data_IF_490448956716
#
_entry.id   IF_490448956716
#
_cell.length_a   1.000
_cell.length_b   1.000
_cell.length_c   1.000
_cell.angle_alpha   90.00
_cell.angle_beta   90.00
_cell.angle_gamma   90.00
#
_symmetry.space_group_name_H-M   'P 1'
#
loop_
_entity.id
_entity.type
_entity.pdbx_description
1 polymer ?
#
# COMPACT_ATOMS: atom_id res chain seq x y z
N UNK A 1 20.64 2.67 -12.66
CA UNK A 1 20.76 2.00 -14.26
C UNK A 1 19.77 0.82 -14.06
N UNK A 2 18.38 0.32 -14.41
CA UNK A 2 17.69 -0.73 -13.82
C UNK A 2 18.45 -1.96 -13.96
N UNK A 3 19.10 -2.08 -14.93
CA UNK A 3 19.80 -3.80 -14.79
C UNK A 3 20.33 -4.02 -13.52
N UNK A 4 20.98 -3.17 -12.65
CA UNK A 4 21.84 -3.77 -11.66
C UNK A 4 20.85 -2.99 -9.95
N UNK A 5 19.75 -2.32 -10.52
CA UNK A 5 19.12 -1.95 -9.33
C UNK A 5 18.41 -2.50 -8.59
N UNK A 6 17.66 -2.19 -7.10
CA UNK A 6 17.34 -2.76 -6.31
C UNK A 6 15.35 -3.55 -6.62
N UNK A 7 14.81 -2.47 -7.79
CA UNK A 7 14.20 -2.97 -8.37
C UNK A 7 14.01 -3.95 -9.34
N UNK A 8 14.79 -4.14 -9.85
CA UNK A 8 14.96 -5.56 -10.57
C UNK A 8 15.91 -7.11 -9.73
N UNK A 9 16.26 -6.70 -9.25
CA UNK A 9 17.10 -7.92 -7.75
C UNK A 9 15.84 -8.10 -6.80
N UNK A 10 15.34 -7.53 -6.14
CA UNK A 10 13.81 -7.76 -5.74
C UNK A 10 12.48 -7.51 -5.75
N UNK A 11 11.99 -7.13 -6.57
CA UNK A 11 10.73 -6.35 -7.15
C UNK A 11 10.19 -7.04 -8.39
N UNK A 12 11.15 -7.90 -9.13
CA UNK A 12 10.67 -8.43 -10.37
C UNK A 12 10.88 -9.85 -10.42
N UNK A 13 9.74 -10.49 -10.44
CA UNK A 13 9.43 -12.22 -10.20
C UNK A 13 9.07 -12.54 -11.28
N UNK A 14 9.01 -13.63 -11.57
CA UNK A 14 9.60 -14.42 -12.53
C UNK A 14 8.19 -14.57 -13.37
N UNK A 15 6.68 -14.60 -12.92
CA UNK A 15 5.59 -14.91 -13.41
C UNK A 15 4.32 -14.62 -12.57
N UNK A 16 3.06 -14.04 -12.77
CA UNK A 16 1.99 -13.90 -11.87
C UNK A 16 2.08 -14.81 -10.73
N UNK A 17 2.25 -16.31 -10.67
CA UNK A 17 1.92 -17.18 -9.32
C UNK A 17 3.00 -17.26 -8.37
N UNK A 18 4.10 -16.86 -8.75
CA UNK A 18 5.21 -16.12 -7.48
C UNK A 18 3.82 -14.85 -6.24
N UNK A 19 3.78 -13.83 -7.05
CA UNK A 19 3.07 -13.35 -6.52
C UNK A 19 1.61 -13.65 -5.84
N UNK A 20 1.32 -14.41 -6.50
CA UNK A 20 -0.13 -14.80 -6.06
C UNK A 20 0.57 -15.51 -4.68
N UNK A 21 1.30 -16.88 -4.92
CA UNK A 21 1.75 -17.44 -3.82
C UNK A 21 2.42 -15.99 -2.24
N UNK A 22 2.67 -15.10 -2.76
CA UNK A 22 3.51 -13.96 -1.69
C UNK A 22 2.13 -13.66 -0.96
N UNK A 23 1.04 -13.28 -1.83
CA UNK A 23 -0.43 -12.81 -1.11
C UNK A 23 -1.01 -13.59 -0.69
N UNK A 24 -1.29 -14.72 -0.84
CA UNK A 24 -1.93 -15.88 -0.08
C UNK A 24 -1.15 -16.14 1.12
N UNK A 25 0.34 -15.80 1.04
CA UNK A 25 1.19 -16.24 2.11
C UNK A 25 0.82 -15.47 3.28
N UNK A 26 0.79 -14.21 3.08
CA UNK A 26 0.79 -13.02 3.57
C UNK A 26 -1.04 -13.07 4.42
N UNK A 27 -1.64 -13.52 3.86
CA UNK A 27 -3.06 -13.95 4.42
C UNK A 27 -3.45 -15.15 5.08
N UNK A 28 -2.23 -16.28 4.67
CA UNK A 28 -2.53 -17.08 6.02
C UNK A 28 -1.99 -16.87 6.84
N UNK A 29 -0.98 -16.51 7.08
CA UNK A 29 -0.45 -15.61 8.71
C UNK A 29 -1.00 -14.56 8.99
N UNK A 30 -1.60 -13.95 8.54
CA UNK A 30 -2.45 -13.24 9.32
C UNK A 30 -3.75 -13.92 10.13
N UNK A 31 -4.13 -14.86 9.31
CA UNK A 31 -5.45 -15.89 9.93
C UNK A 31 -4.99 -16.50 10.64
N UNK A 32 -3.46 -16.86 10.73
CA UNK A 32 -2.92 -17.68 11.77
C UNK A 32 -2.64 -17.35 13.08
N UNK A 33 -2.12 -16.35 13.00
CA UNK A 33 -2.36 -15.36 13.77
C UNK A 33 -3.10 -14.70 14.63
N UNK A 34 -4.46 -14.67 13.67
CA UNK A 34 -5.62 -13.67 14.85
C UNK A 34 -6.52 -14.35 14.38
N UNK A 35 -6.72 -15.78 13.71
CA UNK A 35 -7.66 -16.60 14.18
C UNK A 35 -7.10 -17.93 15.02
N UNK A 36 -5.88 -17.82 16.17
CA UNK A 36 -6.15 -18.80 16.99
C UNK A 36 -7.60 -19.35 17.71
N UNK A 37 -7.53 -20.20 17.89
CA UNK A 37 -8.75 -20.93 18.89
C UNK A 37 -9.88 -20.75 18.22
N UNK A 38 -10.02 -20.63 16.76
CA UNK A 38 -11.95 -20.42 16.28
C UNK A 38 -11.22 -22.10 15.29
N UNK A 39 -12.79 -21.81 15.18
CA UNK A 39 -12.49 -23.08 14.07
C UNK A 39 -12.84 -22.82 12.55
N UNK A 40 -12.35 -23.64 11.57
CA UNK A 40 -12.18 -23.23 10.29
C UNK A 40 -13.22 -22.65 9.52
N UNK A 41 -14.69 -22.99 9.98
CA UNK A 41 -15.63 -22.27 9.05
C UNK A 41 -15.90 -20.86 10.29
N UNK A 42 -15.65 -20.84 11.36
CA UNK A 42 -15.32 -18.99 12.01
C UNK A 42 -14.50 -18.42 11.03
N UNK A 43 -13.36 -18.90 10.73
CA UNK A 43 -12.17 -18.38 10.32
C UNK A 43 -13.09 -17.82 8.63
N UNK A 44 -13.09 -19.01 8.40
CA UNK A 44 -13.94 -18.49 6.89
C UNK A 44 -15.14 -17.27 6.85
N UNK A 45 -15.93 -17.71 7.87
CA UNK A 45 -16.66 -16.37 8.16
C UNK A 45 -15.90 -15.19 8.50
N UNK A 46 -15.23 -14.90 8.89
CA UNK A 46 -14.48 -13.70 9.77
C UNK A 46 -13.55 -12.89 9.13
N UNK A 47 -12.55 -14.04 8.44
CA UNK A 47 -10.98 -13.25 7.34
C UNK A 47 -11.94 -13.32 5.91
N UNK A 48 -10.97 -12.14 5.28
CA UNK A 48 -11.09 -12.56 3.96
C UNK A 48 -10.04 -13.31 3.31
N UNK A 49 -10.81 -13.44 2.27
CA UNK A 49 -10.17 -14.60 1.07
C UNK A 49 -9.07 -13.88 0.38
N UNK A 50 -8.14 -14.33 -0.33
CA UNK A 50 -6.81 -13.68 -1.12
C UNK A 50 -7.53 -13.25 -2.19
N UNK A 51 -8.62 -13.42 -2.75
CA UNK A 51 -9.67 -13.21 -3.77
C UNK A 51 -10.20 -11.65 -3.55
N UNK A 52 -11.18 -11.81 -2.06
CA UNK A 52 -11.51 -10.87 -1.56
C UNK A 52 -10.76 -9.24 -1.40
N UNK A 53 -9.36 -10.00 -0.76
CA UNK A 53 -8.36 -8.82 -0.62
C UNK A 53 -7.76 -8.47 -1.84
N UNK A 54 -7.55 -9.02 -3.02
CA UNK A 54 -7.52 -8.25 -4.32
C UNK A 54 -8.36 -7.37 -4.85
N UNK A 55 -9.70 -7.87 -4.76
CA UNK A 55 -10.82 -6.74 -5.08
C UNK A 55 -10.81 -5.86 -4.20
N UNK A 56 -10.17 -5.58 -2.73
CA UNK A 56 -10.56 -4.15 -1.80
C UNK A 56 -9.37 -3.34 -2.99
N UNK A 57 -7.87 -4.20 -2.91
CA UNK A 57 -6.49 -3.50 -3.23
C UNK A 57 -7.09 -2.61 -4.82
N UNK A 58 -7.55 -3.73 -6.03
CA UNK A 58 -8.17 -3.28 -7.23
C UNK A 58 -9.20 -1.80 -6.90
N UNK A 59 -9.72 -2.05 -6.12
CA UNK A 59 -10.52 -0.81 -5.63
C UNK A 59 -9.93 0.38 -5.19
N UNK A 60 -9.22 0.06 -4.47
CA UNK A 60 -7.94 1.00 -3.78
C UNK A 60 -6.89 1.72 -4.72
N UNK A 61 -7.03 0.40 -5.72
CA UNK A 61 -5.86 1.77 -6.75
C UNK A 61 -6.73 2.52 -7.35
N UNK A 62 -8.19 2.04 -7.84
CA UNK A 62 -9.09 3.60 -8.24
C UNK A 62 -9.01 4.61 -7.59
N UNK A 63 -9.34 4.52 -6.14
CA UNK A 63 -9.18 5.69 -5.31
C UNK A 63 -7.70 6.76 -5.32
N UNK A 64 -7.02 5.42 -5.71
CA UNK A 64 -5.45 5.57 -5.55
C UNK A 64 -5.38 7.26 -6.85
N UNK A 65 -6.33 6.87 -8.06
CA UNK A 65 -5.86 7.56 -9.32
C UNK A 65 -6.51 8.41 -9.03
N UNK A 66 -8.10 8.36 -8.58
CA UNK A 66 -8.81 9.53 -8.22
C UNK A 66 -7.98 10.56 -7.36
N UNK A 67 -7.57 10.12 -6.44
CA UNK A 67 -7.29 11.23 -5.35
C UNK A 67 -5.93 11.91 -6.16
N UNK A 68 -4.68 11.35 -6.71
CA UNK A 68 -3.86 11.63 -7.57
C UNK A 68 -4.15 12.62 -8.75
N UNK A 69 -5.33 12.08 -9.28
CA UNK A 69 -5.80 13.19 -10.40
C UNK A 69 -6.64 14.80 -9.72
N UNK A 70 -7.49 14.27 -9.02
CA UNK A 70 -7.58 15.96 -8.36
C UNK A 70 -6.84 16.40 -7.53
N UNK A 71 -5.54 15.95 -6.96
CA UNK A 71 -4.47 16.71 -6.39
C UNK A 71 -4.36 17.82 -6.87
N UNK A 72 -3.91 19.00 -5.55
CA UNK A 72 -3.51 20.27 -6.18
C UNK A 72 -2.24 20.81 -4.97
N UNK A 73 -1.48 21.10 -5.82
CA UNK A 73 -1.33 21.45 -6.85
C UNK A 73 -0.57 19.97 -8.20
N UNK A 74 -0.94 19.99 -9.38
CA UNK A 74 -0.75 19.05 -10.27
C UNK A 74 0.59 18.36 -9.65
N UNK A 75 -0.39 16.78 -9.56
CA UNK A 75 0.60 15.68 -9.03
C UNK A 75 1.74 15.22 -10.11
N UNK A 76 2.97 15.49 -10.31
CA UNK A 76 3.54 14.78 -11.40
C UNK A 76 3.37 12.96 -12.08
N UNK A 77 3.53 12.73 -13.20
CA UNK A 77 3.22 11.58 -13.16
C UNK A 77 4.46 10.46 -12.57
N UNK A 78 5.27 10.54 -12.80
CA UNK A 78 6.85 9.95 -11.90
C UNK A 78 5.88 9.45 -10.27
N UNK A 79 5.46 10.33 -9.66
CA UNK A 79 4.90 10.45 -8.32
C UNK A 79 3.84 9.31 -8.42
N UNK A 80 2.78 9.84 -9.18
CA UNK A 80 1.70 8.59 -9.39
C UNK A 80 2.32 7.25 -9.69
N UNK A 81 3.31 7.22 -10.66
CA UNK A 81 3.66 5.44 -10.98
C UNK A 81 4.39 4.77 -9.64
N UNK A 82 5.42 6.39 -8.46
CA UNK A 82 5.55 5.13 -7.72
C UNK A 82 4.84 5.43 -6.74
N UNK A 83 3.91 5.66 -6.69
CA UNK A 83 2.54 5.44 -5.50
C UNK A 83 2.25 4.39 -6.28
N UNK A 84 1.71 3.86 -7.31
CA UNK A 84 1.31 2.47 -7.38
C UNK A 84 2.02 1.61 -7.22
N UNK A 85 3.74 1.65 -7.39
CA UNK A 85 4.46 0.95 -7.37
C UNK A 85 4.85 0.58 -5.80
N UNK A 86 4.88 1.49 -4.68
CA UNK A 86 4.70 1.16 -3.30
C UNK A 86 3.56 0.47 -2.62
N UNK A 87 2.40 1.12 -3.47
CA UNK A 87 1.19 0.20 -2.48
C UNK A 87 1.15 -1.19 -3.10
N UNK A 88 1.72 -1.37 -4.37
CA UNK A 88 1.28 -2.90 -4.83
C UNK A 88 2.74 -3.75 -4.28
N UNK A 89 3.85 -3.49 -4.38
CA UNK A 89 4.39 -3.96 -3.33
C UNK A 89 4.76 -4.37 -1.68
N UNK A 90 4.03 -3.01 -0.97
CA UNK A 90 3.34 -3.25 0.11
C UNK A 90 2.37 -4.33 0.58
N UNK A 91 1.12 -4.77 -0.30
CA UNK A 91 0.11 -5.38 -0.69
C UNK A 91 0.72 -6.94 -1.10
N UNK A 92 1.80 -7.10 -1.22
CA UNK A 92 2.39 -8.46 -2.14
C UNK A 92 2.75 -9.33 -0.73
N UNK A 93 3.34 -8.83 0.49
CA UNK A 93 3.72 -9.44 2.04
C UNK A 93 2.63 -9.17 3.08
N UNK A 94 1.68 -8.03 2.90
CA UNK A 94 0.86 -7.44 3.73
C UNK A 94 -0.31 -8.16 3.54
N UNK A 95 -1.18 -8.00 4.34
CA UNK A 95 -2.76 -8.14 4.63
C UNK A 95 -3.60 -7.20 4.80
N UNK A 96 -4.32 -6.74 3.85
CA UNK A 96 -5.57 -5.44 4.06
C UNK A 96 -6.15 -6.06 4.95
N UNK A 97 -5.91 -7.09 6.10
CA UNK A 97 -6.78 -6.71 7.15
C UNK A 97 -5.75 -6.84 8.29
N UNK A 98 -4.36 -6.40 8.18
CA UNK A 98 -3.53 -5.85 8.92
C UNK A 98 -3.33 -3.88 9.01
N UNK A 99 -3.55 -3.51 7.72
CA UNK A 99 -2.88 -2.69 7.23
C UNK A 99 -4.30 -2.07 6.39
N UNK A 100 -5.08 -1.17 6.38
CA UNK A 100 -6.66 -0.63 6.01
C UNK A 100 -5.68 -0.26 4.52
N UNK A 101 -6.45 -0.33 3.37
CA UNK A 101 -5.57 0.31 1.91
C UNK A 101 -5.93 1.62 2.01
N UNK A 102 -6.60 2.11 2.66
CA UNK A 102 -7.15 3.86 2.05
C UNK A 102 -6.22 4.49 2.53
N UNK A 103 -5.45 3.83 4.51
CA UNK A 103 -4.24 4.43 4.72
C UNK A 103 -3.12 4.52 4.06
N UNK A 104 -2.93 3.20 3.84
CA UNK A 104 -1.12 2.64 3.19
C UNK A 104 -1.33 3.80 1.93
N UNK A 105 -2.42 3.99 0.73
CA UNK A 105 -2.55 4.46 -0.03
C UNK A 105 -2.07 6.01 0.39
N UNK A 106 -2.82 6.29 1.14
CA UNK A 106 -2.13 8.10 0.99
C UNK A 106 -0.83 7.86 1.98
N UNK A 107 -0.59 7.20 2.50
CA UNK A 107 0.80 7.48 2.93
C UNK A 107 2.09 7.05 1.52
N UNK A 108 1.48 6.04 0.83
CA UNK A 108 1.92 5.95 -0.23
C UNK A 108 2.31 7.07 -0.98
N UNK A 109 1.15 8.02 -1.25
CA UNK A 109 1.09 8.81 -2.01
C UNK A 109 2.67 10.12 -1.48
N UNK A 110 2.27 10.10 -0.84
CA UNK A 110 3.20 11.46 0.68
C UNK A 110 4.48 10.42 0.46
N UNK A 111 5.00 9.53 0.59
CA UNK A 111 6.20 9.20 0.80
C UNK A 111 6.51 9.42 -0.76
N UNK A 112 6.40 8.92 -2.01
CA UNK A 112 6.08 9.02 -3.36
C UNK A 112 6.51 10.58 -3.75
N UNK A 113 5.70 11.34 -2.78
CA UNK A 113 6.01 13.25 -3.28
C UNK A 113 7.63 13.29 -2.77
N UNK A 114 8.01 12.51 -1.49
CA UNK A 114 9.12 13.21 -1.08
C UNK A 114 10.40 12.66 -2.23
N UNK A 115 10.32 11.51 -2.19
CA UNK A 115 11.10 10.52 -3.08
C UNK A 115 11.17 11.03 -4.78
N UNK A 116 10.21 11.45 -5.01
CA UNK A 116 10.03 11.87 -6.48
C UNK A 116 10.31 13.81 -6.61
N UNK A 117 11.32 14.04 -5.49
CA UNK A 117 11.61 15.59 -4.81
C UNK A 117 10.43 16.48 -5.41
N UNK A 118 9.14 16.09 -5.45
CA UNK A 118 7.41 16.80 -5.36
C UNK A 118 7.11 17.57 -3.68
N UNK A 119 8.04 18.86 -3.96
CA UNK A 119 8.23 19.49 -2.60
C UNK A 119 6.54 19.97 -2.33
N UNK A 120 5.83 19.25 -1.37
CA UNK A 120 4.64 19.52 -0.43
C UNK A 120 4.85 19.64 1.01
N UNK A 121 4.26 20.23 1.77
CA UNK A 121 4.33 20.07 3.37
C UNK A 121 3.13 19.14 3.02
N UNK A 122 3.31 18.17 4.53
CA UNK A 122 1.60 17.39 5.09
C UNK A 122 1.19 18.47 5.39
N UNK A 123 0.74 19.69 5.74
CA UNK A 123 -0.35 20.42 5.62
C UNK A 123 -1.16 20.79 4.34
N UNK A 124 -0.03 21.30 3.15
CA UNK A 124 -0.80 21.04 1.84
C UNK A 124 -1.26 19.67 1.27
N UNK A 125 -0.65 18.80 1.77
CA UNK A 125 -1.18 17.48 0.67
C UNK A 125 -2.36 16.89 1.70
N UNK A 126 -2.41 16.77 3.25
CA UNK A 126 -3.90 16.96 4.02
C UNK A 126 -4.99 17.74 3.66
N UNK A 127 -4.61 18.66 3.10
CA UNK A 127 -5.62 19.85 2.55
C UNK A 127 -6.39 19.25 1.32
N UNK A 128 -5.71 18.21 0.70
CA UNK A 128 -5.86 17.63 -0.52
C UNK A 128 -6.99 16.09 -0.30
N UNK A 129 -7.10 16.07 1.33
CA UNK A 129 -7.68 14.81 1.97
C UNK A 129 -9.36 15.31 2.37
N UNK A 130 -10.49 14.40 2.29
CA UNK A 130 -11.84 15.39 2.98
C UNK A 130 -11.79 14.25 3.94
N UNK A 131 -12.43 14.87 4.97
CA UNK A 131 -12.53 14.99 6.31
C UNK A 131 -11.79 15.11 7.14
N UNK A 132 -11.18 14.60 8.46
CA UNK A 132 -10.48 14.81 9.49
C UNK A 132 -9.00 15.09 9.10
N UNK A 133 -8.54 16.23 8.56
CA UNK A 133 -7.27 16.68 8.11
C UNK A 133 -6.02 16.48 9.04
N UNK A 134 -6.00 16.57 10.37
CA UNK A 134 -5.39 16.18 11.33
C UNK A 134 -5.23 15.18 11.69
N UNK A 135 -6.13 14.58 11.79
CA UNK A 135 -6.10 12.72 11.72
C UNK A 135 -5.44 12.04 10.93
N UNK A 136 -5.77 12.66 9.34
CA UNK A 136 -5.07 11.96 8.16
C UNK A 136 -3.69 12.67 8.02
N UNK A 137 -3.11 13.42 8.96
CA UNK A 137 -1.34 13.63 8.79
C UNK A 137 -0.95 12.64 9.51
N UNK A 138 -1.67 12.86 10.83
CA UNK A 138 -1.18 11.82 11.94
C UNK A 138 -1.06 10.30 11.69
N UNK A 139 -2.02 9.83 10.66
CA UNK A 139 -1.77 8.84 10.35
C UNK A 139 -0.52 8.24 9.25
N UNK A 140 -0.29 9.29 8.31
CA UNK A 140 0.60 9.20 7.14
C UNK A 140 1.65 9.12 7.97
N UNK A 141 2.25 9.81 8.85
CA UNK A 141 3.26 10.39 9.12
C UNK A 141 3.81 9.29 10.44
N UNK A 142 2.76 8.38 11.13
CA UNK A 142 2.91 7.28 12.01
C UNK A 142 3.09 5.96 10.85
N UNK A 143 2.75 6.12 9.91
CA UNK A 143 2.67 5.05 8.96
C UNK A 143 3.86 5.07 8.20
N UNK A 144 5.01 6.14 7.57
CA UNK A 144 6.23 6.10 6.69
C UNK A 144 6.49 5.38 6.90
N UNK A 145 7.34 5.36 8.40
CA UNK A 145 8.37 4.75 8.60
C UNK A 145 8.05 2.95 8.44
N UNK A 146 7.00 2.57 8.93
CA UNK A 146 6.48 1.15 8.57
C UNK A 146 6.57 0.86 6.79
N UNK A 147 5.50 1.95 6.14
CA UNK A 147 5.87 1.90 5.04
C UNK A 147 7.37 1.39 4.06
N UNK A 148 8.19 2.37 4.74
CA UNK A 148 9.86 2.50 4.17
C UNK A 148 10.19 0.57 4.48
N UNK A 149 10.04 0.53 6.10
CA UNK A 149 10.33 -0.73 6.47
C UNK A 149 10.20 -2.46 5.60
N UNK A 150 8.22 -2.64 5.36
CA UNK A 150 7.64 -3.16 4.39
C UNK A 150 8.34 -2.94 2.69
N UNK A 151 9.01 -2.15 2.64
CA UNK A 151 9.33 -1.83 1.01
C UNK A 151 10.91 -2.84 1.43
N UNK A 152 11.17 -2.72 2.50
CA UNK A 152 12.97 -3.14 2.41
C UNK A 152 13.94 -1.84 2.25
N UNK A 153 13.35 -0.74 2.73
CA UNK A 153 13.96 0.84 1.99
C UNK A 153 14.41 0.62 0.64
N UNK A 154 13.66 0.22 -0.04
CA UNK A 154 13.95 -0.24 -1.78
C UNK A 154 13.03 0.97 -2.62
N UNK A 155 13.69 2.56 -1.92
CA UNK A 155 12.51 3.53 -2.76
C UNK A 155 12.65 3.89 -3.81
#
# INVERSE_FOLDING_TARGET
MYPVSSQKKNWTFSDELEIEKLRKGANERFIEKFGRGKTEDEKKSFFLTPEEELILLKGSELLLREFCRKFSPPMPKSVIGTSYHYFKRFYINNSVMDYHPKEILVTCVYLSCKVEEFNISIAQFVSNIKGDREKAAEIILNNELLLMQQLNYYL
#
